data_IF_456081014425
#
_entry.id   IF_456081014425
#
_cell.length_a   1.000
_cell.length_b   1.000
_cell.length_c   1.000
_cell.angle_alpha   90.00
_cell.angle_beta   90.00
_cell.angle_gamma   90.00
#
_symmetry.space_group_name_H-M   'P 1'
#
loop_
_entity.id
_entity.type
_entity.pdbx_description
1 polymer ?
#
# COMPACT_ATOMS: atom_id res chain seq x y z
N UNK A 1 26.82 1.78 -34.72
CA UNK A 1 27.21 2.47 -33.37
C UNK A 1 26.18 2.31 -32.13
N UNK A 2 26.14 0.90 -31.31
CA UNK A 2 25.47 0.58 -30.14
C UNK A 2 25.44 1.70 -29.02
N UNK A 3 24.71 2.04 -28.58
CA UNK A 3 24.92 2.81 -27.67
C UNK A 3 24.50 2.28 -26.29
N UNK A 4 25.70 2.33 -25.55
CA UNK A 4 26.57 1.32 -24.39
C UNK A 4 25.34 1.73 -22.67
N UNK A 5 24.30 1.06 -22.55
CA UNK A 5 23.75 0.22 -21.76
C UNK A 5 24.49 0.56 -20.56
N UNK A 6 24.02 1.66 -19.67
CA UNK A 6 25.15 2.13 -18.06
C UNK A 6 24.91 1.36 -17.23
N UNK A 7 25.02 0.51 -16.92
CA UNK A 7 24.41 -0.29 -15.42
C UNK A 7 24.63 0.19 -14.84
N UNK A 8 23.57 1.27 -13.73
CA UNK A 8 23.75 2.06 -12.56
C UNK A 8 23.93 1.07 -11.81
N UNK A 9 24.81 1.45 -11.14
CA UNK A 9 24.89 0.46 -9.32
C UNK A 9 24.13 1.11 -8.77
N UNK A 10 23.34 0.49 -8.24
CA UNK A 10 21.96 0.69 -7.57
C UNK A 10 22.87 1.39 -5.88
N UNK A 11 21.99 2.08 -5.41
CA UNK A 11 22.42 2.50 -4.38
C UNK A 11 22.24 1.48 -3.12
N UNK A 12 22.97 1.08 -1.80
CA UNK A 12 23.13 -0.17 -1.29
C UNK A 12 21.28 0.05 -0.27
N UNK A 13 20.97 1.41 -0.30
CA UNK A 13 19.53 1.58 0.01
C UNK A 13 18.26 1.19 -0.76
N UNK A 14 18.85 0.92 -2.09
CA UNK A 14 18.06 0.49 -3.29
C UNK A 14 18.22 -1.09 -3.21
N UNK A 15 18.97 -1.33 -2.62
CA UNK A 15 19.38 -3.01 -2.75
C UNK A 15 18.91 -3.44 -1.81
N UNK A 16 18.96 -3.13 -0.32
CA UNK A 16 18.13 -3.75 0.39
C UNK A 16 16.71 -3.40 0.80
N UNK A 17 16.01 -2.30 0.17
CA UNK A 17 14.40 -2.22 -0.34
C UNK A 17 13.75 -3.56 -0.93
N UNK A 18 14.87 -3.51 -2.14
CA UNK A 18 14.80 -5.06 -3.15
C UNK A 18 14.59 -6.45 -2.52
N UNK A 19 16.04 -6.20 -1.57
CA UNK A 19 15.87 -7.85 -1.33
C UNK A 19 14.93 -8.00 0.00
N UNK A 20 14.52 -7.30 0.59
CA UNK A 20 13.08 -7.18 1.45
C UNK A 20 12.22 -7.20 0.95
N UNK A 21 12.07 -6.79 -0.63
CA UNK A 21 11.12 -6.91 -1.55
C UNK A 21 10.84 -8.18 -2.27
N UNK A 22 12.02 -8.75 -2.51
CA UNK A 22 11.88 -10.49 -2.94
C UNK A 22 11.21 -11.35 -2.41
N UNK A 23 11.96 -11.26 -1.06
CA UNK A 23 11.21 -12.15 -0.01
C UNK A 23 9.69 -12.17 0.50
N UNK A 24 9.34 -11.41 0.71
CA UNK A 24 8.13 -10.65 0.81
C UNK A 24 7.12 -11.07 -0.28
N UNK A 25 7.64 -10.80 -1.31
CA UNK A 25 6.95 -11.00 -2.50
C UNK A 25 6.84 -12.33 -2.59
N UNK A 26 7.80 -13.26 -2.67
CA UNK A 26 7.39 -14.94 -2.66
C UNK A 26 6.32 -15.09 -1.03
N UNK A 27 6.54 -14.91 0.08
CA UNK A 27 5.44 -14.78 0.86
C UNK A 27 4.47 -14.72 0.50
N UNK A 28 4.30 -13.79 -0.48
CA UNK A 28 2.71 -13.33 -0.65
C UNK A 28 2.23 -13.45 -1.90
N UNK A 29 3.05 -14.09 -2.89
CA UNK A 29 2.52 -15.37 -4.07
C UNK A 29 2.21 -16.44 -3.60
N UNK A 30 2.54 -17.17 -2.66
CA UNK A 30 2.81 -18.37 -1.76
C UNK A 30 1.38 -18.36 -1.03
N UNK A 31 0.89 -16.97 -0.69
CA UNK A 31 -0.43 -16.87 0.54
C UNK A 31 -1.57 -16.58 -0.60
N UNK A 32 -1.27 -16.20 -1.72
CA UNK A 32 -2.70 -16.07 -3.08
C UNK A 32 -2.63 -17.45 -3.21
N UNK A 33 -1.60 -18.09 -3.86
CA UNK A 33 -1.53 -19.23 -4.59
C UNK A 33 -2.15 -20.60 -3.85
N UNK A 34 -1.82 -20.37 -2.13
CA UNK A 34 -1.96 -21.51 -1.80
C UNK A 34 -3.32 -21.13 -1.27
N UNK A 35 -4.27 -20.17 -0.93
CA UNK A 35 -5.36 -19.68 -0.50
C UNK A 35 -6.41 -19.87 -2.00
N UNK A 36 -5.78 -19.71 -2.81
CA UNK A 36 -6.88 -19.85 -3.91
C UNK A 36 -6.85 -21.84 -4.20
N UNK A 37 -5.98 -22.21 -3.85
CA UNK A 37 -5.72 -23.90 -4.07
C UNK A 37 -6.67 -24.25 -3.25
N UNK A 38 -6.82 -24.29 -2.16
CA UNK A 38 -7.25 -24.48 -0.65
C UNK A 38 -8.99 -24.13 -1.30
N UNK A 39 -9.34 -22.49 -1.98
CA UNK A 39 -10.60 -22.72 -2.00
C UNK A 39 -11.06 -23.24 -3.27
N UNK A 40 -10.39 -23.71 -4.08
CA UNK A 40 -10.71 -24.82 -4.99
C UNK A 40 -11.03 -25.93 -4.83
N UNK A 41 -10.63 -26.76 -3.88
CA UNK A 41 -10.33 -28.20 -3.10
C UNK A 41 -11.23 -27.90 -2.10
N UNK A 42 -11.62 -27.07 -1.78
CA UNK A 42 -13.02 -26.97 -0.79
C UNK A 42 -14.24 -27.10 -1.74
N UNK A 43 -14.31 -26.24 -2.41
CA UNK A 43 -15.59 -25.96 -4.23
C UNK A 43 -15.50 -27.52 -4.33
N UNK A 44 -14.29 -28.18 -4.99
CA UNK A 44 -14.29 -29.45 -5.37
C UNK A 44 -15.01 -30.28 -4.33
N UNK A 45 -14.74 -30.36 -2.76
CA UNK A 45 -15.05 -31.17 -1.76
C UNK A 45 -16.77 -31.42 -1.80
N UNK A 46 -17.11 -29.23 -1.58
CA UNK A 46 -18.60 -29.30 -1.38
C UNK A 46 -19.45 -29.66 -2.99
N UNK A 47 -19.11 -29.85 -3.75
CA UNK A 47 -19.17 -30.92 -4.90
C UNK A 47 -19.55 -32.18 -5.11
N UNK A 48 -18.39 -33.07 -4.48
CA UNK A 48 -18.86 -34.35 -4.31
C UNK A 48 -19.03 -35.08 -3.22
N UNK A 49 -19.81 -34.10 -1.92
CA UNK A 49 -20.92 -34.62 -1.72
C UNK A 49 -22.73 -34.93 -1.66
N UNK A 50 -22.47 -33.51 -2.78
CA UNK A 50 -24.07 -33.95 -3.35
C UNK A 50 -24.25 -34.25 -4.70
N UNK A 51 -23.14 -34.92 -4.82
CA UNK A 51 -23.28 -35.72 -6.13
C UNK A 51 -23.37 -37.25 -6.06
N UNK A 52 -23.30 -37.84 -4.56
CA UNK A 52 -23.87 -39.00 -4.39
C UNK A 52 -25.62 -39.00 -3.98
N UNK A 53 -26.24 -37.49 -3.98
CA UNK A 53 -27.56 -37.52 -3.87
C UNK A 53 -28.07 -36.83 -4.65
N UNK A 54 -27.87 -36.63 -6.07
CA UNK A 54 -28.28 -35.66 -6.54
C UNK A 54 -28.50 -36.79 -8.06
N UNK A 55 -27.93 -38.20 -8.00
CA UNK A 55 -27.80 -38.70 -9.11
C UNK A 55 -29.10 -39.49 -8.86
N UNK A 56 -29.88 -39.59 -7.98
CA UNK A 56 -31.24 -40.14 -7.21
C UNK A 56 -32.55 -39.10 -7.94
N UNK A 57 -32.30 -38.20 -8.31
CA UNK A 57 -33.42 -37.12 -8.32
C UNK A 57 -33.65 -37.22 -9.83
N UNK A 58 -32.51 -36.41 -10.84
CA UNK A 58 -32.19 -36.66 -11.74
C UNK A 58 -31.10 -36.74 -12.63
N UNK A 59 -30.80 -37.33 -14.19
CA UNK A 59 -29.55 -37.94 -14.53
C UNK A 59 -28.94 -36.40 -15.17
N UNK A 60 -29.78 -35.33 -15.59
CA UNK A 60 -28.84 -34.23 -15.72
C UNK A 60 -28.38 -33.25 -14.96
N UNK A 61 -28.76 -33.38 -13.34
CA UNK A 61 -28.90 -32.40 -12.55
C UNK A 61 -27.55 -32.28 -12.01
N UNK A 62 -26.36 -33.35 -11.76
CA UNK A 62 -24.88 -33.54 -11.60
C UNK A 62 -24.48 -32.83 -12.25
N UNK A 63 -24.88 -33.30 -13.74
CA UNK A 63 -23.82 -32.20 -15.34
C UNK A 63 -23.67 -30.87 -14.73
N UNK A 64 -25.12 -30.21 -14.90
CA UNK A 64 -25.19 -29.30 -14.36
C UNK A 64 -24.84 -28.14 -13.15
N UNK A 65 -24.83 -29.01 -12.09
CA UNK A 65 -23.81 -28.34 -10.86
C UNK A 65 -22.33 -28.81 -11.15
N UNK A 66 -21.90 -29.45 -12.12
CA UNK A 66 -20.35 -29.83 -12.37
C UNK A 66 -19.89 -28.56 -13.02
N UNK A 67 -20.67 -28.68 -14.58
CA UNK A 67 -20.50 -27.16 -15.21
C UNK A 67 -20.05 -25.95 -14.36
N UNK A 68 -20.79 -25.41 -13.64
CA UNK A 68 -21.58 -24.73 -12.36
C UNK A 68 -20.16 -24.75 -11.87
N UNK A 69 -20.01 -25.55 -11.31
CA UNK A 69 -18.35 -25.21 -9.81
C UNK A 69 -17.27 -25.31 -11.03
N UNK A 70 -17.29 -26.09 -12.32
CA UNK A 70 -15.97 -25.62 -12.74
C UNK A 70 -15.76 -24.23 -13.29
N UNK A 71 -16.84 -23.96 -13.73
CA UNK A 71 -16.80 -22.28 -14.25
C UNK A 71 -16.32 -21.36 -12.68
N UNK A 72 -16.58 -21.91 -11.93
CA UNK A 72 -16.03 -21.20 -10.26
C UNK A 72 -15.08 -21.15 -10.10
N UNK A 73 -14.04 -22.44 -10.17
CA UNK A 73 -13.02 -22.96 -10.35
C UNK A 73 -12.26 -22.39 -11.21
N UNK A 74 -12.51 -22.30 -12.38
CA UNK A 74 -12.35 -21.11 -13.70
C UNK A 74 -11.70 -20.04 -13.53
N UNK A 75 -12.79 -19.41 -12.95
CA UNK A 75 -13.11 -17.76 -12.84
C UNK A 75 -11.92 -17.34 -11.28
N UNK A 76 -11.85 -18.08 -10.51
CA UNK A 76 -10.99 -17.98 -9.26
C UNK A 76 -9.29 -18.26 -9.69
N UNK A 77 -9.13 -19.59 -10.62
CA UNK A 77 -8.07 -19.64 -11.10
C UNK A 77 -7.76 -18.38 -11.67
N UNK A 78 -8.52 -17.88 -12.74
CA UNK A 78 -7.97 -16.61 -13.72
C UNK A 78 -7.78 -15.33 -13.33
N UNK A 79 -8.58 -15.23 -11.75
CA UNK A 79 -8.34 -13.92 -11.16
C UNK A 79 -6.93 -14.00 -10.45
N UNK A 80 -6.77 -14.91 -9.54
CA UNK A 80 -5.65 -14.89 -8.99
C UNK A 80 -4.37 -15.10 -9.91
N UNK A 81 -4.71 -15.75 -11.19
CA UNK A 81 -3.65 -16.05 -12.03
C UNK A 81 -3.28 -14.93 -12.74
N UNK A 82 -4.45 -13.64 -13.14
CA UNK A 82 -4.11 -12.37 -13.75
C UNK A 82 -3.56 -11.54 -12.42
N UNK A 83 -3.71 -11.12 -11.11
CA UNK A 83 -2.88 -10.84 -9.85
C UNK A 83 -1.56 -11.52 -9.66
N UNK A 84 -1.21 -12.68 -10.31
CA UNK A 84 -0.02 -13.10 -9.85
C UNK A 84 0.90 -12.35 -11.00
N UNK A 85 0.53 -12.32 -12.49
CA UNK A 85 0.88 -12.18 -13.88
C UNK A 85 0.77 -10.28 -13.49
N UNK A 86 -0.01 -9.64 -12.63
CA UNK A 86 0.31 -8.61 -12.46
C UNK A 86 1.45 -7.86 -11.94
N UNK A 87 1.72 -8.56 -10.52
CA UNK A 87 2.86 -8.24 -9.66
C UNK A 87 4.17 -8.90 -9.94
N UNK A 88 4.11 -10.10 -10.90
CA UNK A 88 5.32 -10.28 -11.92
C UNK A 88 6.01 -9.91 -12.77
N UNK A 89 4.83 -8.94 -13.80
CA UNK A 89 5.06 -8.77 -15.13
C UNK A 89 4.93 -6.90 -14.13
N UNK A 90 4.69 -6.53 -13.30
CA UNK A 90 4.76 -4.84 -13.06
C UNK A 90 3.99 -3.74 -13.92
N UNK A 91 3.16 -4.30 -14.90
CA UNK A 91 2.48 -4.18 -15.86
C UNK A 91 1.30 -3.49 -15.30
N UNK A 92 0.64 -2.66 -15.23
CA UNK A 92 -0.90 -2.43 -15.04
C UNK A 92 -1.77 -3.04 -16.39
N UNK A 93 -2.75 -3.75 -16.16
CA UNK A 93 -2.83 -4.42 -17.63
C UNK A 93 -3.81 -2.94 -17.72
N UNK A 94 -4.38 -2.68 -19.13
CA UNK A 94 -4.37 -2.13 -20.14
C UNK A 94 -6.46 -1.47 -19.44
N UNK A 95 -6.68 -2.17 -18.37
CA UNK A 95 -8.58 -1.60 -17.70
C UNK A 95 -8.20 -1.37 -16.46
N UNK A 96 -7.25 -1.34 -15.64
CA UNK A 96 -6.44 -1.28 -14.46
C UNK A 96 -7.27 -0.06 -13.57
N UNK A 97 -7.38 1.49 -14.86
CA UNK A 97 -7.69 2.47 -14.24
C UNK A 97 -9.34 2.90 -13.08
N UNK A 98 -10.11 1.36 -13.42
CA UNK A 98 -11.26 1.49 -13.13
C UNK A 98 -10.93 0.25 -11.92
N UNK A 99 -10.50 -0.57 -12.12
CA UNK A 99 -10.80 -2.04 -11.15
C UNK A 99 -9.57 -2.01 -9.99
N UNK A 100 -9.02 -0.42 -10.32
CA UNK A 100 -7.92 -0.32 -9.13
C UNK A 100 -8.42 0.19 -7.25
N UNK A 101 -10.00 1.11 -7.90
CA UNK A 101 -10.43 1.16 -6.36
C UNK A 101 -11.01 -0.33 -5.95
N UNK A 102 -11.56 -0.89 -6.68
CA UNK A 102 -12.29 -1.84 -6.35
C UNK A 102 -10.91 -3.02 -5.61
N UNK A 103 -9.64 -3.28 -6.36
CA UNK A 103 -8.57 -4.10 -5.74
C UNK A 103 -7.91 -3.16 -4.61
N UNK A 104 -7.68 -2.41 -4.57
CA UNK A 104 -7.20 -1.09 -3.29
C UNK A 104 -8.37 -1.53 -1.85
N UNK A 105 -9.74 -1.52 -2.08
CA UNK A 105 -10.68 -1.26 -1.17
C UNK A 105 -11.27 -2.71 -0.68
N UNK A 106 -11.37 -3.59 -1.69
CA UNK A 106 -11.73 -5.13 -1.26
C UNK A 106 -10.38 -6.18 -1.04
N UNK A 107 -9.37 -5.56 -1.26
CA UNK A 107 -8.26 -6.51 -1.50
C UNK A 107 -7.58 -6.61 0.30
N UNK A 108 -7.34 -5.38 0.82
CA UNK A 108 -6.67 -5.04 2.25
C UNK A 108 -7.88 -5.97 3.29
N UNK A 109 -9.10 -6.03 3.36
CA UNK A 109 -9.72 -6.76 3.94
C UNK A 109 -9.63 -8.13 4.01
N UNK A 110 -9.86 -8.74 2.56
CA UNK A 110 -9.54 -9.73 2.52
C UNK A 110 -8.35 -10.84 2.52
N UNK A 111 -7.19 -9.53 2.15
CA UNK A 111 -6.04 -10.37 3.01
C UNK A 111 -5.82 -10.22 4.76
N UNK A 112 -6.45 -8.61 4.95
CA UNK A 112 -6.05 -9.09 6.44
C UNK A 112 -7.25 -10.19 7.30
N UNK A 113 -7.99 -10.64 6.58
CA UNK A 113 -8.89 -11.96 7.21
C UNK A 113 -8.31 -13.03 6.75
N UNK A 114 -7.76 -13.10 5.43
CA UNK A 114 -7.12 -14.46 5.00
C UNK A 114 -5.71 -14.57 6.03
N UNK A 115 -4.85 -13.38 6.07
CA UNK A 115 -3.53 -13.71 6.84
C UNK A 115 -3.90 -14.16 8.60
N UNK A 116 -5.00 -13.51 8.90
CA UNK A 116 -5.77 -14.01 10.59
C UNK A 116 -5.85 -15.90 10.05
N UNK A 117 -6.40 -16.14 9.42
CA UNK A 117 -6.19 -17.54 9.41
C UNK A 117 -4.99 -18.27 9.55
N UNK A 118 -4.58 -17.95 8.82
CA UNK A 118 -2.43 -18.22 8.46
C UNK A 118 -2.22 -17.73 9.92
N UNK A 119 -2.20 -17.32 10.31
CA UNK A 119 -1.71 -16.73 11.97
C UNK A 119 -0.30 -15.81 11.65
N UNK A 120 -0.74 -14.58 10.40
CA UNK A 120 0.29 -14.04 9.97
C UNK A 120 -0.44 -12.63 10.62
N UNK A 121 0.59 -11.63 11.13
CA UNK A 121 0.57 -10.75 12.48
C UNK A 121 -0.54 -9.44 10.94
N UNK A 122 -1.37 -8.67 11.58
CA UNK A 122 -1.70 -7.57 10.48
C UNK A 122 -0.95 -6.49 10.01
N UNK A 123 0.14 -5.86 11.12
CA UNK A 123 1.15 -5.13 10.64
C UNK A 123 1.70 -5.45 9.75
N UNK A 124 2.25 -6.86 9.46
CA UNK A 124 2.76 -7.34 8.12
C UNK A 124 1.88 -7.39 7.14
N UNK A 125 1.09 -7.58 6.99
CA UNK A 125 -0.03 -7.52 6.05
C UNK A 125 -0.40 -6.37 5.01
N UNK A 126 -0.56 -5.19 6.36
CA UNK A 126 -0.35 -3.79 5.92
C UNK A 126 0.44 -3.07 5.57
N UNK A 127 1.93 -3.39 5.84
CA UNK A 127 3.54 -3.38 5.65
C UNK A 127 3.20 -3.66 4.03
N UNK A 128 3.05 -5.10 4.03
CA UNK A 128 2.98 -5.58 2.36
C UNK A 128 2.16 -4.57 1.77
N UNK A 129 0.44 -4.34 1.84
CA UNK A 129 0.05 -3.74 1.41
C UNK A 129 0.16 -1.97 0.50
N UNK A 130 0.91 -1.81 1.73
CA UNK A 130 1.44 -0.21 1.95
C UNK A 130 2.76 -0.16 0.25
N UNK A 131 3.89 -0.97 0.41
CA UNK A 131 4.82 -1.54 -0.30
C UNK A 131 4.14 -1.67 -1.74
N UNK A 132 3.20 -2.10 -2.05
CA UNK A 132 2.65 -2.65 -3.55
C UNK A 132 1.79 -1.51 -3.87
N UNK A 133 1.44 -0.39 -2.87
CA UNK A 133 0.55 0.42 -3.50
C UNK A 133 1.72 1.52 -3.87
N UNK A 134 3.03 2.04 -3.00
CA UNK A 134 4.04 2.81 -3.29
C UNK A 134 4.62 2.13 -4.58
N UNK A 135 4.71 1.03 -5.10
CA UNK A 135 5.26 0.49 -6.26
C UNK A 135 4.30 0.98 -7.37
N UNK A 136 2.73 0.77 -7.05
CA UNK A 136 2.20 1.30 -8.19
C UNK A 136 1.97 2.61 -8.56
N UNK A 137 1.81 3.45 -7.41
CA UNK A 137 2.40 4.37 -7.58
C UNK A 137 3.57 4.92 -8.21
N UNK A 138 4.65 4.80 -8.20
CA UNK A 138 5.76 5.13 -8.58
C UNK A 138 5.99 4.12 -10.10
N UNK A 139 5.29 3.57 -10.18
CA UNK A 139 5.20 3.01 -12.13
C UNK A 139 3.77 3.56 -12.52
N UNK A 140 3.42 4.35 -12.02
CA UNK A 140 2.24 5.85 -13.19
C UNK A 140 3.54 6.41 -13.72
N UNK A 141 4.83 6.43 -12.93
CA UNK A 141 5.45 7.65 -13.36
C UNK A 141 5.48 9.27 -13.59
N UNK A 142 4.22 9.45 -13.03
CA UNK A 142 3.74 10.96 -12.98
C UNK A 142 4.41 11.51 -12.21
N UNK A 143 4.58 12.70 -12.98
CA UNK A 143 5.13 14.21 -11.77
C UNK A 143 4.56 15.23 -11.13
N UNK A 144 4.76 16.02 -10.38
CA UNK A 144 3.93 16.85 -9.81
C UNK A 144 4.56 17.87 -10.02
N UNK A 145 4.29 19.36 -10.46
CA UNK A 145 4.68 20.48 -9.40
C UNK A 145 4.80 20.85 -7.89
N UNK A 146 5.41 21.32 -7.38
CA UNK A 146 5.84 21.33 -5.53
C UNK A 146 4.37 21.88 -4.88
N UNK A 147 3.81 22.42 -5.90
CA UNK A 147 2.36 23.40 -5.14
C UNK A 147 1.06 21.59 -4.99
N UNK A 148 1.65 20.91 -6.19
CA UNK A 148 0.40 19.63 -5.56
C UNK A 148 1.23 18.97 -5.04
N UNK A 149 2.38 18.63 -4.45
CA UNK A 149 2.71 17.62 -3.95
C UNK A 149 2.12 18.17 -2.45
N UNK A 150 1.84 17.33 -1.32
CA UNK A 150 1.31 17.46 0.12
C UNK A 150 1.99 16.31 0.69
N UNK A 151 3.05 17.07 1.59
CA UNK A 151 3.70 16.10 2.54
C UNK A 151 3.11 16.24 3.97
N UNK A 152 2.40 15.29 3.84
CA UNK A 152 1.46 14.35 5.15
C UNK A 152 2.14 13.56 6.45
N UNK A 153 2.21 14.28 7.80
CA UNK A 153 2.78 13.71 8.61
C UNK A 153 2.13 13.31 10.03
N UNK A 154 2.71 11.98 10.70
CA UNK A 154 1.41 12.31 12.04
C UNK A 154 2.25 13.02 12.71
N UNK A 155 1.03 13.18 13.81
CA UNK A 155 1.08 14.27 15.16
C UNK A 155 2.26 13.88 15.98
N UNK A 156 2.51 12.50 16.03
CA UNK A 156 3.54 11.88 16.95
C UNK A 156 5.24 12.16 16.36
N UNK A 157 5.55 12.42 15.24
CA UNK A 157 6.61 12.75 15.33
C UNK A 157 7.49 14.35 15.96
N UNK A 158 6.27 14.80 16.62
CA UNK A 158 6.55 16.10 17.83
C UNK A 158 7.15 15.35 18.68
N UNK A 159 8.04 16.09 19.18
CA UNK A 159 8.41 15.88 20.79
C UNK A 159 7.72 15.96 22.06
N UNK A 160 7.22 15.21 22.54
CA UNK A 160 6.11 14.57 23.45
C UNK A 160 6.20 15.80 24.78
N UNK A 161 7.65 16.73 24.99
CA UNK A 161 7.87 17.66 25.98
C UNK A 161 7.83 19.03 24.79
N UNK A 162 7.46 19.06 23.25
CA UNK A 162 7.16 20.41 23.03
C UNK A 162 6.09 21.77 23.21
N UNK A 163 6.33 22.34 23.72
CA UNK A 163 5.25 23.41 24.02
C UNK A 163 4.36 23.88 22.88
N UNK A 164 4.51 23.98 21.72
CA UNK A 164 4.23 24.61 20.25
C UNK A 164 3.14 23.57 19.87
N UNK A 165 2.08 23.96 19.90
CA UNK A 165 1.21 23.63 18.91
C UNK A 165 1.14 23.80 17.63
N UNK A 166 1.24 22.38 17.00
CA UNK A 166 1.72 22.82 15.43
C UNK A 166 0.13 22.03 14.60
N UNK A 167 -0.80 21.95 14.88
CA UNK A 167 -1.62 20.95 14.43
C UNK A 167 -2.57 22.24 13.47
N UNK A 168 -2.37 23.39 13.36
CA UNK A 168 -3.16 24.44 12.63
C UNK A 168 -2.02 25.15 11.36
N UNK A 169 -0.98 25.43 12.47
CA UNK A 169 0.25 26.11 12.00
C UNK A 169 1.56 25.36 12.14
N UNK A 170 1.99 25.13 11.24
CA UNK A 170 3.66 24.20 11.21
C UNK A 170 4.60 25.14 11.45
N UNK A 171 4.23 26.59 10.63
CA UNK A 171 5.13 27.57 11.09
C UNK A 171 5.38 28.15 12.63
N UNK A 172 4.66 27.65 13.65
CA UNK A 172 4.98 27.86 14.68
C UNK A 172 6.01 26.85 15.68
N UNK A 173 6.67 26.38 14.58
CA UNK A 173 8.07 25.68 14.98
C UNK A 173 9.25 26.13 15.30
N UNK A 174 9.36 26.35 16.39
CA UNK A 174 10.96 27.07 16.20
C UNK A 174 12.70 26.22 15.78
N UNK A 175 11.84 25.22 15.32
CA UNK A 175 13.21 24.21 14.42
C UNK A 175 14.05 24.14 15.52
N UNK A 176 14.25 23.84 16.96
CA UNK A 176 14.51 23.32 18.33
C UNK A 176 15.81 21.95 17.86
N UNK A 177 15.38 21.43 16.64
CA UNK A 177 16.32 20.36 16.82
C UNK A 177 15.63 18.71 17.37
N UNK A 178 14.59 18.90 18.37
CA UNK A 178 14.28 18.40 19.42
C UNK A 178 13.55 17.00 18.33
N UNK A 179 13.11 17.25 17.51
CA UNK A 179 11.84 16.26 16.34
C UNK A 179 12.63 15.93 14.80
N UNK A 180 12.22 15.08 14.25
CA UNK A 180 12.63 15.18 12.91
C UNK A 180 12.08 16.54 11.68
N UNK A 181 10.84 17.66 12.32
CA UNK A 181 10.04 17.90 12.44
C UNK A 181 10.95 19.50 11.70
N UNK A 182 12.12 19.79 11.91
CA UNK A 182 13.06 21.01 11.62
C UNK A 182 13.59 20.53 10.66
N UNK A 183 13.81 19.40 10.29
CA UNK A 183 14.51 18.72 9.00
C UNK A 183 13.21 18.97 7.87
N UNK A 184 12.17 18.33 8.14
CA UNK A 184 10.67 18.06 7.45
C UNK A 184 10.09 19.90 6.53
N UNK A 185 10.47 20.01 7.78
CA UNK A 185 10.44 21.96 7.37
C UNK A 185 11.63 22.26 6.51
N UNK A 186 12.75 22.05 6.52
CA UNK A 186 13.86 22.31 5.35
C UNK A 186 13.55 21.89 4.20
N UNK A 187 12.88 20.86 4.40
CA UNK A 187 12.75 19.94 2.93
C UNK A 187 11.80 20.51 2.16
N UNK A 188 10.78 21.08 3.40
CA UNK A 188 9.42 22.43 2.87
C UNK A 188 10.13 23.23 2.39
N UNK A 189 10.78 23.60 2.62
CA UNK A 189 11.16 25.07 2.33
C UNK A 189 11.95 25.05 1.04
N UNK A 190 13.23 24.10 1.19
CA UNK A 190 14.05 23.91 -0.39
C UNK A 190 13.02 23.42 -1.25
N UNK A 191 12.09 22.76 -1.07
CA UNK A 191 11.45 22.18 -2.13
C UNK A 191 10.14 23.14 -2.84
N UNK A 192 9.86 23.74 -2.04
CA UNK A 192 8.49 24.78 -2.11
C UNK A 192 7.31 23.97 -2.32
N UNK A 193 7.71 22.58 -1.35
CA UNK A 193 6.37 21.56 -1.29
C UNK A 193 4.86 22.32 -0.05
N UNK A 194 4.07 21.38 -0.28
CA UNK A 194 2.93 21.40 0.84
C UNK A 194 3.44 20.68 1.92
N UNK A 195 3.86 21.14 3.71
CA UNK A 195 3.83 20.48 4.73
C UNK A 195 2.50 20.67 5.30
N UNK A 196 2.05 19.24 5.99
CA UNK A 196 0.75 19.00 7.31
C UNK A 196 0.93 18.03 8.02
N UNK A 197 0.93 18.69 9.14
CA UNK A 197 0.86 17.44 10.45
C UNK A 197 -0.59 16.95 10.72
N UNK A 198 -1.28 15.73 11.07
CA UNK A 198 -2.57 15.35 11.12
C UNK A 198 -1.99 14.75 12.83
N UNK A 199 -2.96 14.64 13.73
CA UNK A 199 -3.75 14.16 14.72
C UNK A 199 -4.18 12.74 14.52
N UNK A 200 -4.78 12.89 13.68
CA UNK A 200 -5.35 11.61 13.13
C UNK A 200 -6.35 11.46 11.30
N UNK A 201 -6.94 10.46 11.30
CA UNK A 201 -7.57 10.33 10.19
C UNK A 201 -8.62 11.42 9.53
N UNK A 202 -9.37 11.79 10.50
CA UNK A 202 -10.46 12.96 10.30
C UNK A 202 -9.62 13.91 9.92
N UNK A 203 -8.27 14.49 10.73
CA UNK A 203 -7.92 15.95 9.98
C UNK A 203 -7.18 15.72 8.98
N UNK A 204 -6.56 14.46 8.54
CA UNK A 204 -6.18 14.23 7.38
C UNK A 204 -6.92 14.17 6.41
N UNK A 205 -7.87 13.28 6.23
CA UNK A 205 -9.29 13.73 5.39
C UNK A 205 -9.21 15.65 5.00
N UNK A 206 -9.56 16.23 6.22
CA UNK A 206 -9.77 17.55 6.04
C UNK A 206 -9.05 18.38 5.43
N UNK A 207 -7.86 18.14 6.07
CA UNK A 207 -6.24 18.48 4.87
C UNK A 207 -6.43 18.48 3.44
N UNK A 208 -6.51 17.07 3.16
CA UNK A 208 -6.74 16.62 1.88
C UNK A 208 -7.56 17.34 1.20
N UNK A 209 -8.56 17.47 1.39
CA UNK A 209 -9.84 18.31 0.69
C UNK A 209 -9.68 19.87 0.79
N UNK A 210 -8.95 20.32 1.27
CA UNK A 210 -8.41 21.85 1.61
C UNK A 210 -7.50 22.38 0.40
N UNK A 211 -6.56 21.36 0.92
CA UNK A 211 -5.29 21.60 -0.34
C UNK A 211 -5.39 20.96 -1.73
N UNK A 212 -6.28 20.14 -2.09
CA UNK A 212 -6.59 19.30 -3.17
C UNK A 212 -5.22 19.01 -4.02
N UNK A 213 -4.39 18.38 -2.87
CA UNK A 213 -2.99 17.96 -3.99
C UNK A 213 -3.64 17.31 -5.22
N UNK A 214 -2.34 16.81 -5.98
CA UNK A 214 -2.22 15.92 -7.04
C UNK A 214 -1.53 14.70 -6.36
N UNK A 215 -0.88 14.67 -5.25
CA UNK A 215 0.15 13.70 -4.91
C UNK A 215 0.29 14.22 -3.62
N UNK A 216 0.11 12.44 -2.60
CA UNK A 216 0.31 12.57 -1.23
C UNK A 216 1.94 12.03 -0.86
N UNK A 217 3.20 12.28 0.05
CA UNK A 217 3.96 11.80 0.28
C UNK A 217 3.45 11.97 1.96
N UNK A 218 3.13 10.47 2.43
CA UNK A 218 2.76 10.37 3.89
C UNK A 218 3.65 9.47 4.87
N UNK A 219 3.43 10.09 6.01
CA UNK A 219 4.40 9.17 7.10
C UNK A 219 3.40 9.08 7.95
N UNK A 220 3.44 7.83 8.11
CA UNK A 220 2.86 7.28 9.70
C UNK A 220 3.22 5.63 9.63
N UNK A 221 2.51 5.31 10.96
CA UNK A 221 2.63 3.36 11.19
C UNK A 221 1.73 2.96 9.90
N UNK A 222 1.56 1.62 9.75
CA UNK A 222 1.74 0.52 9.35
C UNK A 222 -0.27 0.51 9.15
N UNK A 223 -1.39 0.82 10.00
CA UNK A 223 -2.53 1.24 10.29
C UNK A 223 -3.03 2.35 9.63
N UNK A 224 -2.30 3.27 9.92
CA UNK A 224 -2.50 5.36 9.88
C UNK A 224 -2.68 5.21 8.13
N UNK A 225 -1.35 4.75 7.51
CA UNK A 225 -1.11 4.48 6.36
C UNK A 225 -2.02 3.33 5.45
N UNK A 226 -2.33 2.33 6.05
CA UNK A 226 -3.02 1.78 4.99
C UNK A 226 -4.74 1.90 4.79
N UNK A 227 -5.14 2.74 6.48
CA UNK A 227 -6.39 3.17 6.14
C UNK A 227 -6.29 4.49 5.50
N UNK A 228 -5.59 5.38 5.31
CA UNK A 228 -5.13 6.45 4.83
C UNK A 228 -5.28 6.33 3.43
N UNK A 229 -4.29 5.40 2.41
CA UNK A 229 -4.25 5.09 1.13
C UNK A 229 -6.16 4.87 1.05
N UNK A 230 -6.53 3.69 1.57
CA UNK A 230 -7.95 3.36 1.71
C UNK A 230 -9.08 4.94 1.31
N UNK A 231 -8.71 5.51 1.97
CA UNK A 231 -9.66 6.63 2.11
C UNK A 231 -9.31 7.45 1.37
N UNK A 232 -8.26 7.84 0.69
CA UNK A 232 -8.54 8.72 -0.70
C UNK A 232 -8.25 8.64 -1.75
N UNK A 233 -8.43 7.32 -2.02
CA UNK A 233 -8.79 6.75 -3.13
C UNK A 233 -9.83 7.49 -3.64
N UNK A 234 -9.52 7.95 -4.71
CA UNK A 234 -8.54 8.14 -6.36
C UNK A 234 -7.00 8.52 -6.39
N UNK A 235 -6.71 9.76 -5.42
CA UNK A 235 -5.53 10.75 -5.12
C UNK A 235 -4.02 9.57 -4.62
N UNK A 236 -3.22 9.56 -5.57
CA UNK A 236 -2.10 8.82 -5.46
C UNK A 236 -1.62 9.16 -4.19
N UNK A 237 -1.05 8.07 -3.13
CA UNK A 237 -0.47 8.06 -2.02
C UNK A 237 0.90 7.65 -1.88
N UNK A 238 2.04 7.94 -1.62
CA UNK A 238 3.47 7.48 -1.19
C UNK A 238 3.37 7.16 -0.05
N UNK A 239 3.59 6.13 0.75
CA UNK A 239 3.27 5.62 2.34
C UNK A 239 5.02 5.34 2.70
N UNK A 240 5.46 6.30 3.50
CA UNK A 240 6.93 6.05 4.37
C UNK A 240 6.49 5.31 5.61
N UNK A 241 7.10 4.46 6.27
CA UNK A 241 6.56 3.62 7.54
C UNK A 241 7.69 5.07 8.70
N UNK A 242 7.17 5.31 9.63
CA UNK A 242 8.30 5.89 10.46
C UNK A 242 8.25 5.00 11.49
N UNK A 243 9.52 5.48 12.18
CA UNK A 243 10.57 4.66 13.04
C UNK A 243 9.88 4.78 14.61
N UNK A 244 9.55 3.70 15.50
CA UNK A 244 8.95 3.90 16.74
C UNK A 244 9.71 3.55 17.62
N UNK A 245 11.43 4.34 18.00
CA UNK A 245 11.97 4.57 19.34
C UNK A 245 11.33 3.81 20.51
N UNK A 246 10.10 5.00 21.10
CA UNK A 246 9.86 4.94 22.29
C UNK A 246 8.27 4.37 22.36
N UNK A 247 8.26 3.49 21.02
CA UNK A 247 6.81 2.78 21.02
C UNK A 247 6.12 3.51 20.23
N UNK A 248 4.68 2.64 20.16
CA UNK A 248 3.51 3.53 19.14
C UNK A 248 3.30 4.90 19.72
N UNK A 249 2.96 5.94 18.89
CA UNK A 249 2.74 6.75 19.01
C UNK A 249 2.80 7.85 19.88
N UNK A 250 4.71 7.96 20.10
CA UNK A 250 5.26 8.37 21.12
C UNK A 250 6.56 8.99 20.13
N UNK A 251 6.96 10.21 20.23
CA UNK A 251 7.94 10.42 19.93
C UNK A 251 9.10 10.12 18.56
N UNK A 252 7.84 9.49 17.36
CA UNK A 252 8.44 9.10 16.46
C UNK A 252 9.07 9.38 15.41
N UNK A 253 9.87 8.96 14.74
CA UNK A 253 11.39 9.25 13.72
C UNK A 253 10.90 8.69 12.52
N UNK A 254 11.43 9.99 11.48
CA UNK A 254 11.65 9.66 10.23
C UNK A 254 12.94 9.68 9.45
N UNK A 255 13.01 8.72 8.57
CA UNK A 255 14.39 8.65 7.88
C UNK A 255 14.13 9.79 6.76
N UNK A 256 14.81 11.08 7.00
CA UNK A 256 14.34 12.37 5.99
C UNK A 256 15.24 11.92 4.64
N UNK A 257 16.24 11.03 4.59
CA UNK A 257 16.63 10.69 3.25
C UNK A 257 15.76 10.17 2.34
N UNK A 258 14.68 9.51 3.31
CA UNK A 258 13.61 8.69 2.50
C UNK A 258 12.26 9.32 1.82
N UNK A 259 12.96 10.35 2.41
CA UNK A 259 11.37 11.98 2.58
C UNK A 259 12.02 12.68 1.13
N UNK A 260 13.07 12.79 1.58
CA UNK A 260 13.89 13.65 -0.04
C UNK A 260 13.86 12.54 -0.97
N UNK A 261 13.83 11.55 -1.19
CA UNK A 261 13.62 10.97 -2.39
C UNK A 261 12.88 10.84 -2.64
N UNK A 262 12.24 10.70 -1.92
CA UNK A 262 10.00 10.20 -2.56
C UNK A 262 10.14 12.10 -3.39
N UNK A 263 10.67 13.13 -2.73
CA UNK A 263 9.60 13.99 -2.91
C UNK A 263 10.67 14.43 -4.39
N UNK A 264 12.16 14.15 -4.97
CA UNK A 264 12.26 14.31 -5.83
C UNK A 264 11.99 13.13 -7.12
N UNK A 265 11.69 11.90 -6.34
CA UNK A 265 11.70 10.68 -7.91
C UNK A 265 9.99 11.47 -8.07
N UNK A 266 9.29 12.52 -7.05
CA UNK A 266 7.81 13.18 -7.72
C UNK A 266 7.77 14.65 -8.06
N UNK A 267 8.85 14.80 -8.02
CA UNK A 267 8.92 16.84 -8.64
C UNK A 267 9.15 16.52 -9.42
N UNK A 268 8.55 17.31 -10.65
CA UNK A 268 8.37 18.18 -11.85
C UNK A 268 10.04 19.00 -12.04
#
# INVERSE_FOLDING_TARGET
>A
MPSTRSTKTKSPLEQEIRDSFQTRKRVFIGLITGSSVFLCAFIALLWIVPFVGLTTIHPLAPWILGFITAGLILAIGWAALALVLNILLGRPVLFAKRLRGVTVKLFLPLMTLLGRFVGIPKQTVRASFIKVNNELVRGEGHRYPAEKILLLMPHCIQNSRCKFRLTYDIDNCKRCGDCALAGLLHLRDKYGIKLAVATGGTIARRIVVQHRPGLIIAVACERDLASGIQDTHPLPVYGILNARPFGPCLDTDVALDKVEWAIKEFLT
#
